data_IF_529447654211
#
_entry.id   IF_529447654211
#
_cell.length_a   1.000
_cell.length_b   1.000
_cell.length_c   1.000
_cell.angle_alpha   90.00
_cell.angle_beta   90.00
_cell.angle_gamma   90.00
#
_symmetry.space_group_name_H-M   'P 1'
#
loop_
_entity.id
_entity.type
_entity.pdbx_description
1 polymer ?
#
# COMPACT_ATOMS: atom_id res chain seq x y z
N UNK A 1 12.76 -15.63 -12.35
CA UNK A 1 12.01 -15.77 -13.77
C UNK A 1 12.98 -14.53 -14.57
N UNK A 2 13.07 -14.57 -15.66
CA UNK A 2 13.03 -13.39 -16.74
C UNK A 2 12.56 -11.57 -16.31
N UNK A 3 13.38 -10.91 -16.11
CA UNK A 3 12.40 -9.35 -16.60
C UNK A 3 12.79 -9.21 -17.72
N UNK A 4 11.72 -8.87 -18.49
CA UNK A 4 12.19 -8.14 -19.75
C UNK A 4 11.46 -6.62 -20.00
N UNK A 5 11.15 -6.45 -19.01
CA UNK A 5 10.43 -5.10 -19.18
C UNK A 5 10.41 -4.08 -17.70
N UNK A 6 10.88 -3.03 -17.98
CA UNK A 6 11.10 -2.46 -16.04
C UNK A 6 10.49 -0.60 -16.46
N UNK A 7 9.72 -0.17 -15.75
CA UNK A 7 9.75 1.48 -15.51
C UNK A 7 9.47 1.80 -14.28
N UNK A 8 10.18 2.75 -13.54
CA UNK A 8 10.04 3.61 -12.39
C UNK A 8 9.54 4.63 -12.85
N UNK A 9 7.96 5.27 -12.33
CA UNK A 9 7.55 6.41 -12.41
C UNK A 9 7.32 7.35 -10.90
N UNK A 10 8.35 8.19 -10.06
CA UNK A 10 7.94 9.25 -9.78
C UNK A 10 6.56 9.99 -9.70
N UNK A 11 6.03 10.50 -8.40
CA UNK A 11 4.53 11.31 -8.80
C UNK A 11 4.69 12.81 -8.61
N UNK A 12 6.24 12.89 -8.39
CA UNK A 12 6.72 14.02 -8.31
C UNK A 12 8.12 14.62 -8.53
N UNK A 13 8.83 15.77 -9.28
CA UNK A 13 10.57 16.24 -9.12
C UNK A 13 10.87 15.76 -8.00
N UNK A 14 12.24 15.26 -7.82
CA UNK A 14 13.02 14.65 -7.03
C UNK A 14 12.09 14.43 -5.52
N UNK A 15 10.68 13.78 -5.77
CA UNK A 15 10.63 13.01 -4.63
C UNK A 15 10.71 11.31 -4.82
N UNK A 16 11.54 11.18 -3.87
CA UNK A 16 12.19 9.33 -3.68
C UNK A 16 11.43 8.80 -3.16
N UNK A 17 10.30 9.08 -2.14
CA UNK A 17 10.08 8.95 -1.37
C UNK A 17 8.34 8.13 -1.49
N UNK A 18 7.45 8.40 -2.62
CA UNK A 18 6.41 8.24 -3.26
C UNK A 18 6.53 8.01 -4.68
N UNK A 19 6.67 6.78 -4.69
CA UNK A 19 7.08 6.24 -6.23
C UNK A 19 5.72 4.82 -6.79
N UNK A 20 6.02 4.84 -8.17
CA UNK A 20 5.92 3.29 -8.67
C UNK A 20 6.64 2.69 -9.29
N UNK A 21 6.42 1.83 -9.45
CA UNK A 21 7.52 0.92 -10.31
C UNK A 21 6.97 -0.40 -10.57
N UNK A 22 7.03 -0.39 -12.19
CA UNK A 22 6.65 -2.17 -12.68
C UNK A 22 7.90 -2.62 -13.02
N UNK A 23 7.39 -3.87 -12.96
CA UNK A 23 8.46 -5.21 -13.95
C UNK A 23 7.70 -5.87 -14.88
N UNK A 24 7.74 -6.65 -16.10
CA UNK A 24 7.09 -7.62 -16.65
C UNK A 24 8.63 -8.70 -16.19
N UNK A 25 7.84 -9.84 -15.90
CA UNK A 25 8.61 -11.00 -15.31
C UNK A 25 7.37 -12.08 -16.28
N UNK A 26 8.75 -12.45 -16.92
CA UNK A 26 8.17 -14.06 -17.56
C UNK A 26 8.60 -15.45 -16.72
N UNK A 27 7.47 -16.27 -16.77
CA UNK A 27 7.43 -17.38 -16.24
C UNK A 27 6.59 -18.47 -17.15
N UNK A 28 8.05 -19.45 -17.58
CA UNK A 28 7.58 -20.33 -18.82
C UNK A 28 6.83 -19.58 -20.06
N UNK A 29 5.59 -19.54 -20.70
CA UNK A 29 5.04 -19.02 -21.63
C UNK A 29 4.35 -17.87 -21.05
N UNK A 30 3.92 -17.50 -19.71
CA UNK A 30 3.29 -16.56 -19.51
C UNK A 30 4.25 -15.09 -19.05
N UNK A 31 3.78 -14.11 -19.16
CA UNK A 31 4.16 -12.55 -18.50
C UNK A 31 3.42 -12.39 -17.90
N UNK A 32 3.92 -11.38 -17.03
CA UNK A 32 2.96 -11.06 -15.62
C UNK A 32 3.56 -9.52 -15.21
N UNK A 33 3.01 -8.44 -15.22
CA UNK A 33 3.29 -7.07 -15.07
C UNK A 33 3.04 -6.61 -13.71
N UNK A 34 4.23 -6.90 -12.79
CA UNK A 34 4.17 -6.31 -11.30
C UNK A 34 4.57 -5.19 -10.51
N UNK A 35 3.64 -4.86 -10.06
CA UNK A 35 3.77 -3.35 -9.77
C UNK A 35 4.17 -3.25 -7.95
N UNK A 36 4.92 -2.59 -7.91
CA UNK A 36 5.70 -2.02 -6.98
C UNK A 36 5.01 -0.70 -6.15
N UNK A 37 4.54 -0.22 -5.24
CA UNK A 37 4.06 1.30 -4.86
C UNK A 37 4.18 1.31 -3.89
N UNK A 38 4.93 2.80 -3.55
CA UNK A 38 4.45 3.13 -2.19
C UNK A 38 4.62 4.80 -2.21
N UNK A 39 3.47 4.76 -1.78
CA UNK A 39 2.07 6.31 -1.70
C UNK A 39 2.51 7.10 -0.71
N UNK A 40 2.33 8.31 -0.56
CA UNK A 40 2.29 9.57 -0.14
C UNK A 40 2.18 9.25 1.67
N UNK A 41 3.29 9.07 2.48
CA UNK A 41 2.96 8.86 3.56
C UNK A 41 3.24 10.49 4.31
N UNK A 42 2.17 9.99 5.62
CA UNK A 42 1.49 11.31 6.60
C UNK A 42 2.78 12.26 7.40
N UNK A 43 4.06 11.35 7.15
CA UNK A 43 5.35 12.14 8.11
C UNK A 43 4.59 12.50 9.47
N UNK A 44 4.16 11.85 10.12
CA UNK A 44 4.11 12.31 11.60
C UNK A 44 5.80 12.79 11.91
N UNK A 45 5.38 14.13 12.85
CA UNK A 45 6.71 13.72 13.81
C UNK A 45 6.67 13.09 15.30
N UNK A 46 7.29 13.09 15.80
CA UNK A 46 7.54 12.25 17.33
C UNK A 46 6.41 13.28 18.29
N UNK A 47 6.35 14.01 18.01
CA UNK A 47 5.42 14.64 19.29
C UNK A 47 3.89 14.38 18.80
N UNK A 48 3.75 14.56 17.23
CA UNK A 48 2.10 14.02 16.73
C UNK A 48 2.37 12.47 17.11
N UNK A 49 3.18 11.95 16.89
CA UNK A 49 2.95 10.38 17.36
C UNK A 49 2.58 9.98 18.94
N UNK A 50 3.41 10.80 20.05
CA UNK A 50 3.09 11.07 21.50
C UNK A 50 1.92 11.28 21.34
N UNK A 51 1.48 12.69 20.86
CA UNK A 51 0.17 12.90 20.87
C UNK A 51 -0.88 12.15 20.84
N UNK A 52 -0.84 11.17 19.39
CA UNK A 52 -1.88 10.10 19.18
C UNK A 52 -1.86 8.88 20.14
N UNK A 53 -0.92 8.30 20.25
CA UNK A 53 -0.27 7.46 21.82
C UNK A 53 -1.02 7.87 22.80
N UNK A 54 -1.24 9.26 23.50
CA UNK A 54 -1.50 10.00 24.98
C UNK A 54 -2.32 11.11 24.53
N UNK A 55 -3.05 11.53 23.97
CA UNK A 55 -3.25 12.56 24.28
C UNK A 55 -3.42 13.57 26.05
N UNK A 56 -2.95 14.37 25.49
CA UNK A 56 -2.53 15.41 26.69
C UNK A 56 -3.32 16.37 26.83
N UNK A 57 -4.75 16.86 27.89
CA UNK A 57 -5.48 17.66 27.54
C UNK A 57 -4.95 18.90 28.58
N UNK A 58 -3.81 19.00 30.08
CA UNK A 58 -3.42 20.11 30.35
C UNK A 58 -3.24 21.25 29.60
N UNK A 59 -2.73 21.14 28.74
CA UNK A 59 -3.23 22.78 27.70
C UNK A 59 -4.44 22.57 26.71
N UNK A 60 -5.75 22.97 26.69
CA UNK A 60 -6.66 22.76 25.76
C UNK A 60 -6.28 23.40 24.72
N UNK A 61 -5.69 24.96 24.46
CA UNK A 61 -4.88 25.50 23.34
C UNK A 61 -4.11 24.44 22.20
N UNK A 62 -3.16 24.28 23.45
CA UNK A 62 -1.79 22.94 22.90
C UNK A 62 -2.71 22.13 22.29
N UNK A 63 -3.80 21.10 22.66
CA UNK A 63 -4.43 20.05 22.48
C UNK A 63 -4.98 20.34 20.85
N UNK A 64 -5.70 21.29 21.39
CA UNK A 64 -6.57 21.78 19.80
C UNK A 64 -5.66 22.25 18.59
N UNK A 65 -4.33 22.99 18.98
CA UNK A 65 -3.67 23.33 17.90
C UNK A 65 -2.68 21.70 17.29
N UNK A 66 -2.32 20.61 18.10
CA UNK A 66 -2.04 19.43 17.53
C UNK A 66 -3.20 18.61 16.61
N UNK A 67 -4.10 18.61 17.54
CA UNK A 67 -5.41 17.97 16.59
C UNK A 67 -5.66 18.88 15.18
N UNK A 68 -5.64 19.81 14.95
CA UNK A 68 -5.57 20.72 13.93
C UNK A 68 -4.03 20.38 13.10
N UNK A 69 -3.31 20.28 13.62
CA UNK A 69 -2.22 19.50 12.82
C UNK A 69 -2.03 18.82 11.97
N UNK A 70 -2.71 17.78 12.95
CA UNK A 70 -2.89 16.35 12.56
C UNK A 70 -3.81 15.85 11.45
N UNK A 71 -5.21 16.17 11.72
CA UNK A 71 -6.15 16.43 10.89
C UNK A 71 -5.60 17.38 9.30
N UNK A 72 -4.58 18.49 9.60
CA UNK A 72 -4.33 18.62 7.78
C UNK A 72 -3.25 17.98 7.35
N UNK A 73 -2.78 17.52 7.93
CA UNK A 73 -1.78 15.99 7.90
C UNK A 73 -2.66 15.08 6.79
N UNK A 74 -3.47 14.06 7.50
CA UNK A 74 -4.62 13.39 6.94
C UNK A 74 -4.99 13.93 6.07
N UNK A 75 -5.75 14.85 5.81
CA UNK A 75 -6.57 15.66 4.73
C UNK A 75 -5.32 15.88 3.53
N UNK A 76 -4.12 16.24 3.80
CA UNK A 76 -2.96 16.68 2.82
C UNK A 76 -2.77 15.13 2.57
N UNK A 77 -2.51 14.20 3.15
CA UNK A 77 -1.98 12.72 2.69
C UNK A 77 -3.06 11.97 2.02
N UNK A 78 -4.15 12.05 2.06
CA UNK A 78 -5.54 11.52 1.61
C UNK A 78 -5.71 12.05 -0.18
N UNK A 79 -5.72 14.00 -0.21
CA UNK A 79 -5.62 14.21 -1.50
C UNK A 79 -4.31 13.61 -2.60
N UNK A 80 -3.41 13.80 -1.77
CA UNK A 80 -2.35 13.07 -2.73
C UNK A 80 -2.00 11.76 -2.80
N UNK A 81 -2.67 11.05 -2.07
CA UNK A 81 -3.32 9.18 -2.51
C UNK A 81 -4.14 9.30 -3.35
N UNK A 82 -5.26 10.03 -3.41
CA UNK A 82 -6.01 10.03 -4.22
C UNK A 82 -5.56 10.32 -6.12
N UNK A 83 -4.74 11.18 -6.22
CA UNK A 83 -4.03 12.06 -6.94
C UNK A 83 -3.30 10.35 -7.61
N UNK A 84 -2.22 10.06 -7.25
CA UNK A 84 -1.73 8.72 -7.04
C UNK A 84 -1.71 7.34 -7.49
N UNK A 85 -3.22 7.25 -6.60
CA UNK A 85 -4.06 6.14 -6.68
C UNK A 85 -4.93 6.19 -8.17
N UNK A 86 -5.33 6.85 -8.55
CA UNK A 86 -5.63 7.58 -10.22
C UNK A 86 -4.98 7.03 -11.23
N UNK A 87 -3.21 7.71 -11.04
CA UNK A 87 -2.77 7.69 -11.84
C UNK A 87 -2.20 6.02 -12.23
N UNK A 88 -1.69 5.15 -10.61
CA UNK A 88 -1.61 4.13 -10.66
C UNK A 88 -2.52 3.26 -11.22
N UNK A 89 -3.75 3.28 -10.82
CA UNK A 89 -4.82 2.93 -11.65
C UNK A 89 -5.38 2.64 -13.60
N UNK A 90 -4.88 4.30 -13.79
CA UNK A 90 -4.44 4.28 -15.13
C UNK A 90 -3.29 3.46 -15.83
N UNK A 91 -2.11 3.38 -15.17
CA UNK A 91 -1.21 2.58 -15.97
C UNK A 91 -1.31 0.75 -15.75
N UNK A 92 -2.51 0.36 -14.15
CA UNK A 92 -2.50 -1.06 -13.99
C UNK A 92 -3.67 -1.10 -15.83
N UNK A 93 -4.41 -0.56 -16.04
CA UNK A 93 -5.81 -0.58 -17.31
C UNK A 93 -4.85 -0.67 -18.69
N UNK A 94 -3.76 -0.15 -18.20
CA UNK A 94 -2.55 0.25 -19.98
C UNK A 94 -1.89 -1.90 -20.24
N UNK A 95 -1.80 -2.20 -19.00
CA UNK A 95 -0.92 -3.16 -18.75
C UNK A 95 -1.67 -4.48 -19.90
N UNK A 96 -0.86 -5.05 -21.13
CA UNK A 96 -1.33 -6.04 -21.93
C UNK A 96 -1.11 -7.69 -20.98
N UNK A 97 -0.69 -7.74 -19.95
CA UNK A 97 -0.63 -8.82 -19.25
C UNK A 97 -1.23 -8.72 -17.74
N UNK A 98 -1.47 -9.86 -17.18
CA UNK A 98 -2.25 -10.18 -15.98
C UNK A 98 -1.78 -9.16 -14.97
N UNK A 99 -2.31 -8.69 -13.77
CA UNK A 99 -1.17 -7.51 -13.02
C UNK A 99 -1.35 -8.06 -11.70
N UNK A 100 -0.34 -7.96 -10.91
CA UNK A 100 0.12 -8.21 -9.73
C UNK A 100 0.60 -6.40 -8.96
N UNK A 101 -0.59 -5.88 -8.29
CA UNK A 101 -0.10 -5.12 -7.33
C UNK A 101 0.35 -4.89 -5.86
N UNK A 102 1.97 -4.80 -5.47
CA UNK A 102 2.56 -5.04 -3.88
C UNK A 102 3.15 -3.93 -3.58
N UNK A 103 2.74 -3.37 -2.22
CA UNK A 103 3.60 -2.50 -1.72
C UNK A 103 2.84 -1.77 -0.52
N UNK A 104 3.65 -0.66 0.20
CA UNK A 104 3.37 0.03 1.25
C UNK A 104 2.37 1.67 0.64
N UNK A 105 0.99 1.72 0.65
CA UNK A 105 -0.16 2.31 0.87
C UNK A 105 -0.40 3.81 1.09
N UNK A 106 0.24 3.03 2.47
CA UNK A 106 0.47 4.21 3.75
C UNK A 106 -1.21 5.03 3.96
N UNK A 107 -2.18 3.65 3.52
CA UNK A 107 -3.78 4.01 3.68
C UNK A 107 -4.17 2.82 4.43
N UNK A 108 -5.41 3.00 4.93
CA UNK A 108 -6.17 1.81 5.16
C UNK A 108 -6.96 1.35 4.08
N UNK A 109 -7.62 -0.13 4.61
CA UNK A 109 -8.42 -1.26 3.23
C UNK A 109 -9.76 -0.22 2.89
N UNK A 110 -10.47 1.15 3.71
CA UNK A 110 -11.14 1.68 3.84
C UNK A 110 -10.99 2.76 2.98
N UNK A 111 -9.59 2.94 2.63
CA UNK A 111 -9.88 4.35 1.65
C UNK A 111 -10.00 4.22 0.39
N UNK A 112 -9.94 5.70 -0.18
CA UNK A 112 -10.23 5.67 -1.67
C UNK A 112 -8.84 5.07 -2.55
N UNK A 113 -7.49 5.37 -2.16
CA UNK A 113 -6.71 4.62 -2.88
C UNK A 113 -6.83 3.19 -2.93
N UNK A 114 -7.08 2.18 -1.56
CA UNK A 114 -7.34 1.08 -1.72
C UNK A 114 -7.97 0.44 -2.51
N UNK A 115 -9.17 1.15 -3.13
CA UNK A 115 -10.32 0.85 -3.66
C UNK A 115 -9.99 0.87 -5.10
N UNK A 116 -9.45 2.11 -5.38
CA UNK A 116 -9.70 3.02 -6.61
C UNK A 116 -7.98 1.47 -7.73
N UNK A 117 -6.99 1.80 -6.55
CA UNK A 117 -5.72 0.80 -7.32
C UNK A 117 -6.74 -0.88 -7.36
N UNK A 118 -6.96 -1.41 -6.30
CA UNK A 118 -7.79 -2.61 -5.78
C UNK A 118 -8.98 -3.27 -6.88
N UNK A 119 -9.44 -2.05 -7.48
CA UNK A 119 -10.67 -2.12 -8.33
C UNK A 119 -10.51 -3.21 -9.43
N UNK A 120 -11.85 -4.27 -9.68
CA UNK A 120 -11.23 -5.40 -9.91
C UNK A 120 -10.48 -6.23 -9.97
N UNK A 121 -9.53 -6.13 -8.95
CA UNK A 121 -8.71 -7.01 -8.35
C UNK A 121 -8.80 -7.60 -6.87
N UNK A 122 -8.49 -8.88 -6.58
CA UNK A 122 -8.12 -9.87 -5.87
C UNK A 122 -7.36 -9.54 -4.52
N UNK A 123 -7.81 -9.22 -3.24
CA UNK A 123 -6.72 -8.95 -2.27
C UNK A 123 -6.19 -9.97 -1.94
N UNK A 124 -4.98 -10.14 -1.47
CA UNK A 124 -4.50 -11.72 -0.69
C UNK A 124 -4.47 -11.98 0.46
N UNK A 125 -4.98 -10.63 1.29
CA UNK A 125 -5.26 -11.37 2.82
C UNK A 125 -6.43 -11.10 2.92
N UNK A 126 -7.51 -10.60 2.14
CA UNK A 126 -8.99 -11.08 2.06
C UNK A 126 -9.60 -12.37 1.68
N UNK A 127 -8.32 -12.92 0.54
CA UNK A 127 -8.84 -14.01 0.18
C UNK A 127 -8.20 -15.41 0.91
N UNK A 128 -6.83 -15.31 1.45
CA UNK A 128 -6.33 -16.20 2.51
C UNK A 128 -5.61 -15.47 3.55
N UNK A 129 -5.77 -14.79 4.31
CA UNK A 129 -5.45 -13.78 5.38
C UNK A 129 -6.46 -14.18 6.72
N UNK A 130 -5.71 -13.96 7.38
CA UNK A 130 -6.76 -14.30 9.13
C UNK A 130 -6.61 -13.54 9.99
N UNK A 131 -7.38 -12.93 10.91
CA UNK A 131 -7.47 -11.75 11.97
C UNK A 131 -7.25 -10.37 11.40
N UNK A 132 -6.71 -9.60 12.03
CA UNK A 132 -6.64 -8.28 11.81
C UNK A 132 -5.87 -7.82 10.46
N UNK A 133 -4.91 -8.35 10.47
CA UNK A 133 -3.63 -7.91 8.92
C UNK A 133 -2.48 -7.18 9.20
N UNK A 134 -2.24 -6.87 10.58
CA UNK A 134 -1.71 -5.83 10.98
C UNK A 134 -0.09 -5.61 10.23
N UNK A 135 -0.15 -4.89 9.21
CA UNK A 135 1.59 -4.73 8.76
C UNK A 135 2.25 -4.14 9.41
N UNK A 136 2.13 -2.74 10.15
CA UNK A 136 2.71 -1.46 10.49
C UNK A 136 2.23 -2.01 12.09
N UNK A 137 3.83 -2.11 12.62
CA UNK A 137 4.04 -1.76 14.08
C UNK A 137 4.03 -0.98 14.82
N UNK A 138 3.68 0.47 14.66
CA UNK A 138 3.46 1.94 14.81
C UNK A 138 2.14 1.64 15.22
N UNK A 139 1.78 3.33 16.29
CA UNK A 139 0.64 3.65 16.08
C UNK A 139 -0.91 2.93 16.50
N UNK A 140 -1.00 1.75 16.09
CA UNK A 140 -2.42 1.41 15.81
C UNK A 140 -1.97 -0.19 16.14
N UNK A 141 -2.50 -1.36 16.79
CA UNK A 141 -2.71 -2.60 16.23
C UNK A 141 -3.25 -3.35 15.34
N UNK A 142 -4.50 -2.49 14.32
CA UNK A 142 -5.56 -3.16 13.59
C UNK A 142 -4.36 -1.85 11.90
N UNK A 143 -3.77 -1.69 12.21
CA UNK A 143 -2.90 -0.43 10.82
C UNK A 143 -2.74 -1.95 10.12
N UNK A 144 -3.53 -2.11 8.36
CA UNK A 144 -3.02 -2.95 7.38
C UNK A 144 -2.60 -2.29 6.30
N UNK A 145 -1.11 -1.59 5.81
CA UNK A 145 -1.22 -0.25 5.18
C UNK A 145 -0.55 -1.08 4.00
N UNK A 146 0.12 -2.30 4.21
CA UNK A 146 0.65 -3.28 2.67
C UNK A 146 -0.58 -4.06 2.43
N UNK A 147 -0.08 -4.17 0.76
CA UNK A 147 -1.04 -4.65 0.35
C UNK A 147 -0.63 -5.55 -0.82
N UNK A 148 -1.09 -6.98 -1.19
CA UNK A 148 -0.81 -7.39 -2.25
C UNK A 148 -2.68 -7.93 -3.22
N UNK A 149 -2.73 -7.33 -3.98
CA UNK A 149 -3.89 -7.33 -4.88
C UNK A 149 -3.12 -8.45 -6.45
N UNK A 150 -4.17 -8.82 -6.64
CA UNK A 150 -3.87 -10.30 -7.77
C UNK A 150 -5.30 -9.84 -8.71
N UNK A 151 -4.99 -10.05 -9.93
CA UNK A 151 -5.71 -9.85 -10.99
C UNK A 151 -6.98 -11.46 -11.21
N UNK A 152 -7.92 -11.35 -11.34
CA UNK A 152 -9.21 -11.54 -10.75
C UNK A 152 -9.05 -13.28 -11.99
N UNK A 153 -7.94 -12.97 -12.91
CA UNK A 153 -7.70 -13.97 -13.33
C UNK A 153 -7.08 -15.35 -12.84
N UNK A 154 -6.15 -14.56 -11.88
CA UNK A 154 -4.98 -15.51 -11.12
C UNK A 154 -5.86 -15.76 -9.76
N UNK A 155 -5.46 -17.10 -8.53
CA UNK A 155 -5.83 -17.52 -7.71
C UNK A 155 -4.37 -17.42 -6.43
N UNK A 156 -4.99 -16.63 -5.47
CA UNK A 156 -4.47 -16.72 -4.15
C UNK A 156 -4.30 -17.89 -3.65
N UNK A 157 -3.71 -18.73 -3.69
CA UNK A 157 -3.29 -20.15 -2.93
C UNK A 157 -3.02 -20.00 -1.44
N UNK A 158 -2.04 -18.99 -0.86
CA UNK A 158 -1.92 -18.67 0.11
C UNK A 158 -1.20 -17.35 0.36
N UNK A 159 -1.78 -16.84 1.80
CA UNK A 159 -1.13 -15.61 2.43
C UNK A 159 -0.44 -16.00 3.71
N UNK A 160 0.64 -14.77 3.69
CA UNK A 160 1.35 -14.59 5.19
C UNK A 160 1.84 -13.85 5.76
N UNK A 161 1.60 -13.06 6.84
CA UNK A 161 2.16 -12.27 7.58
C UNK A 161 3.26 -12.54 8.19
N UNK A 162 4.41 -12.31 8.42
CA UNK A 162 5.91 -12.63 8.88
C UNK A 162 5.72 -11.86 10.54
N UNK A 163 5.35 -12.02 11.78
CA UNK A 163 5.19 -11.90 12.52
C UNK A 163 7.17 -11.75 13.39
N UNK A 164 7.69 -11.30 12.11
CA UNK A 164 9.22 -11.10 13.04
C UNK A 164 9.64 -9.17 12.88
N UNK A 165 10.20 -8.82 13.90
CA UNK A 165 10.33 -7.36 13.88
C UNK A 165 11.40 -7.22 12.79
N UNK A 166 11.63 -7.19 11.71
CA UNK A 166 12.73 -6.89 10.76
C UNK A 166 12.92 -5.56 10.89
N UNK A 167 11.67 -4.64 10.82
CA UNK A 167 11.47 -3.30 10.63
C UNK A 167 10.31 -2.79 11.54
N UNK A 168 9.84 -1.57 11.06
CA UNK A 168 8.51 -1.05 11.60
C UNK A 168 7.24 -1.51 10.50
N UNK A 169 7.88 -2.18 9.78
CA UNK A 169 6.86 -2.74 8.92
C UNK A 169 7.06 -4.70 9.01
N UNK A 170 5.97 -5.41 9.10
CA UNK A 170 6.06 -6.93 8.88
C UNK A 170 5.89 -7.12 7.51
N UNK A 171 6.38 -8.27 7.01
CA UNK A 171 6.60 -8.67 5.59
C UNK A 171 5.41 -9.62 5.11
N UNK A 172 4.77 -9.37 4.34
CA UNK A 172 3.64 -10.23 3.29
C UNK A 172 4.10 -10.51 2.55
N UNK A 173 3.14 -11.98 2.22
CA UNK A 173 4.15 -12.36 1.29
C UNK A 173 2.15 -13.41 0.62
N UNK A 174 2.63 -13.75 -0.27
CA UNK A 174 1.14 -14.49 -1.21
C UNK A 174 1.76 -15.35 -2.15
N UNK A 175 1.12 -16.78 -2.23
CA UNK A 175 1.45 -17.75 -3.70
C UNK A 175 0.50 -17.17 -4.20
N UNK A 176 0.84 -17.60 -5.61
CA UNK A 176 -0.44 -17.11 -7.06
C UNK A 176 -0.35 -17.78 -7.61
N UNK A 177 -1.23 -18.62 -7.95
CA UNK A 177 -1.53 -19.81 -9.55
C UNK A 177 -1.28 -18.99 -10.48
N UNK A 178 -0.71 -19.22 -11.51
CA UNK A 178 -0.89 -18.20 -13.08
C UNK A 178 -2.27 -18.85 -13.54
N UNK A 179 -3.07 -17.62 -14.79
CA UNK A 179 -4.41 -18.25 -15.04
C UNK A 179 -4.04 -19.51 -15.94
N UNK A 180 -5.06 -20.23 -15.60
CA UNK A 180 -5.09 -21.45 -16.27
C UNK A 180 -5.27 -21.12 -17.76
N UNK A 181 -4.77 -21.62 -19.20
CA UNK A 181 -5.30 -21.59 -20.28
C UNK A 181 -6.26 -21.93 -20.60
#
# INVERSE_FOLDING_TARGET
>A
HPIVNKQTISFYPNDYNSIFQYVDVVKEEDTIRVFNVHLQSLRFSKENLKYIEKPTVEDENKALKESKNIIAKFKKGFLKRQVQADRIRAEIEKSPYPVIVTGDFNDVPNSYAYHTIGNNMNNAFVEKGSGLGRTFSGISPVLRIDNIFVDTKMDVLQFNLVKKKLSDHFPIMADVAMPKK
#
